data_IF_018828033528
#
_entry.id   IF_018828033528
#
_cell.length_a   1.000
_cell.length_b   1.000
_cell.length_c   1.000
_cell.angle_alpha   90.00
_cell.angle_beta   90.00
_cell.angle_gamma   90.00
#
_symmetry.space_group_name_H-M   'P 1'
#
loop_
_entity.id
_entity.type
_entity.pdbx_description
1 polymer ?
#
# COMPACT_ATOMS: atom_id res chain seq x y z
N UNK A 1 -1.47 31.42 10.92
CA UNK A 1 -0.92 29.55 10.77
C UNK A 1 0.27 29.26 10.34
N UNK A 2 0.75 28.34 11.27
CA UNK A 2 2.29 28.23 11.08
C UNK A 2 1.90 26.36 10.48
N UNK A 3 2.60 26.71 9.38
CA UNK A 3 3.40 25.34 8.50
C UNK A 3 4.23 24.99 8.45
N UNK A 4 5.36 25.69 9.44
CA UNK A 4 6.63 24.47 9.80
C UNK A 4 6.39 23.42 10.24
N UNK A 5 7.12 22.69 10.03
CA UNK A 5 7.42 21.53 10.71
C UNK A 5 8.47 21.09 12.07
N UNK A 6 7.79 20.51 13.41
CA UNK A 6 8.57 20.52 14.22
C UNK A 6 9.64 20.04 14.22
N UNK A 7 10.14 20.00 15.29
CA UNK A 7 11.61 19.23 15.41
C UNK A 7 11.74 17.32 15.42
N UNK A 8 10.29 17.15 16.43
CA UNK A 8 9.61 15.69 16.05
C UNK A 8 9.79 15.70 14.36
N UNK A 9 8.78 16.40 13.88
CA UNK A 9 8.28 15.50 12.31
C UNK A 9 9.50 15.60 11.82
N UNK A 10 11.03 16.58 11.87
CA UNK A 10 11.87 16.49 11.28
C UNK A 10 12.93 14.93 11.63
N UNK A 11 12.53 14.98 12.58
CA UNK A 11 13.35 14.03 13.21
C UNK A 11 12.73 12.56 12.71
N UNK A 12 11.67 12.41 12.70
CA UNK A 12 10.56 11.40 11.74
C UNK A 12 11.36 11.39 10.11
N UNK A 13 11.28 12.38 9.60
CA UNK A 13 11.67 12.83 8.32
C UNK A 13 13.65 12.09 8.34
N UNK A 14 14.27 12.34 8.68
CA UNK A 14 15.68 11.53 8.89
C UNK A 14 15.16 10.09 8.82
N UNK A 15 14.58 9.65 10.04
CA UNK A 15 14.42 8.34 9.99
C UNK A 15 13.81 7.68 8.60
N UNK A 16 13.05 8.35 7.79
CA UNK A 16 12.42 8.03 6.57
C UNK A 16 13.42 7.56 5.49
N UNK A 17 14.62 9.15 5.62
CA UNK A 17 15.82 8.93 4.75
C UNK A 17 16.72 8.08 5.08
N UNK A 18 17.11 7.96 6.29
CA UNK A 18 18.37 7.16 6.39
C UNK A 18 17.90 5.92 5.99
N UNK A 19 16.22 5.62 6.59
CA UNK A 19 15.86 3.95 6.16
C UNK A 19 16.08 3.56 4.36
N UNK A 20 15.20 4.48 3.89
CA UNK A 20 15.61 4.73 2.29
C UNK A 20 17.35 4.29 2.15
N UNK A 21 17.94 5.19 2.23
CA UNK A 21 19.59 5.47 2.33
C UNK A 21 19.89 3.92 2.31
N UNK A 22 19.94 3.06 3.43
CA UNK A 22 20.13 1.70 4.05
C UNK A 22 19.55 0.97 3.92
N UNK A 23 18.51 0.85 2.90
CA UNK A 23 17.65 -0.41 2.92
C UNK A 23 17.33 -0.71 1.21
N UNK A 24 17.23 0.22 0.66
CA UNK A 24 17.37 0.48 -0.59
C UNK A 24 18.34 -0.60 -1.28
N UNK A 25 17.87 -1.44 -2.22
CA UNK A 25 18.68 -2.34 -2.86
C UNK A 25 19.45 -1.56 -4.27
N UNK A 26 20.64 -1.70 -3.98
CA UNK A 26 21.64 -1.02 -5.03
C UNK A 26 21.68 -1.24 -6.53
N UNK A 27 20.66 -2.48 -6.86
CA UNK A 27 20.31 -2.45 -8.19
C UNK A 27 18.94 -1.56 -8.66
N UNK A 28 18.12 -1.76 -7.49
CA UNK A 28 16.76 -1.29 -7.66
C UNK A 28 17.72 0.42 -7.69
N UNK A 29 18.10 1.14 -6.94
CA UNK A 29 18.99 2.66 -7.05
C UNK A 29 19.53 2.84 -8.65
N UNK A 30 20.49 1.56 -8.60
CA UNK A 30 21.01 1.92 -9.90
C UNK A 30 19.80 2.07 -11.21
N UNK A 31 18.52 1.65 -11.15
CA UNK A 31 18.07 1.42 -11.93
C UNK A 31 16.91 2.86 -11.87
N UNK A 32 16.76 3.30 -10.75
CA UNK A 32 16.12 4.62 -10.37
C UNK A 32 17.04 5.94 -11.03
N UNK A 33 18.29 5.94 -10.56
CA UNK A 33 19.39 6.74 -11.06
C UNK A 33 19.50 6.67 -12.02
N UNK A 34 19.62 5.55 -13.35
CA UNK A 34 19.42 5.77 -14.27
C UNK A 34 18.21 5.94 -15.31
N UNK A 35 16.92 6.35 -14.56
CA UNK A 35 15.49 6.43 -15.23
C UNK A 35 14.81 5.26 -15.82
N UNK A 36 15.27 4.08 -15.52
CA UNK A 36 14.83 2.94 -15.84
C UNK A 36 13.61 2.52 -15.75
N UNK A 37 13.24 1.73 -16.30
CA UNK A 37 10.86 1.53 -15.84
C UNK A 37 12.07 -0.15 -14.98
N UNK A 38 11.09 0.06 -14.11
CA UNK A 38 11.18 -0.47 -12.57
C UNK A 38 10.42 -2.17 -12.86
N UNK A 39 10.60 -3.02 -12.50
CA UNK A 39 9.87 -4.50 -12.94
C UNK A 39 8.81 -4.60 -11.89
N UNK A 40 7.85 -5.48 -12.24
CA UNK A 40 7.33 -6.19 -10.75
C UNK A 40 8.03 -6.68 -9.40
N UNK A 41 9.83 -7.40 -10.02
CA UNK A 41 9.99 -7.62 -8.68
C UNK A 41 10.78 -6.54 -8.01
N UNK A 42 11.44 -5.77 -8.23
CA UNK A 42 11.65 -4.47 -8.03
C UNK A 42 10.63 -4.21 -6.64
N UNK A 43 9.40 -3.98 -7.40
CA UNK A 43 8.06 -3.30 -6.27
C UNK A 43 7.86 -4.40 -5.18
N UNK A 44 8.08 -5.77 -5.72
CA UNK A 44 7.90 -6.43 -4.82
C UNK A 44 8.83 -6.92 -3.57
N UNK A 45 10.36 -6.44 -3.86
CA UNK A 45 11.14 -6.13 -3.44
C UNK A 45 11.33 -5.69 -2.11
N UNK A 46 10.79 -4.05 -2.62
CA UNK A 46 10.60 -2.89 -1.88
C UNK A 46 9.30 -2.93 -0.75
N UNK A 47 8.37 -3.63 -1.68
CA UNK A 47 7.62 -3.90 -0.66
C UNK A 47 7.62 -4.36 0.91
N UNK A 48 8.47 -6.01 0.20
CA UNK A 48 9.01 -7.09 1.19
C UNK A 48 9.60 -6.00 2.37
N UNK A 49 10.56 -5.02 1.99
CA UNK A 49 11.52 -4.46 3.05
C UNK A 49 10.32 -3.52 3.87
N UNK A 50 9.87 -2.94 3.47
CA UNK A 50 8.91 -2.04 4.16
C UNK A 50 7.97 -2.84 4.64
N UNK A 51 7.29 -3.90 4.72
CA UNK A 51 6.73 -4.79 5.60
C UNK A 51 7.71 -5.37 6.61
N UNK A 52 8.88 -5.70 6.28
CA UNK A 52 9.85 -6.37 7.24
C UNK A 52 10.20 -5.07 8.80
N UNK A 53 9.59 -3.71 8.28
CA UNK A 53 9.95 -2.78 8.89
C UNK A 53 8.52 -2.20 9.96
N UNK A 54 7.09 -2.75 8.93
CA UNK A 54 5.98 -2.05 9.68
C UNK A 54 5.38 -0.83 8.97
N UNK A 55 6.17 -0.90 7.45
CA UNK A 55 5.71 0.69 7.19
C UNK A 55 5.10 0.25 5.91
N UNK A 56 4.59 -0.64 5.71
CA UNK A 56 3.94 -0.97 4.10
C UNK A 56 2.62 -0.37 4.12
N UNK A 57 1.79 -0.35 5.47
CA UNK A 57 0.73 0.40 5.06
C UNK A 57 0.73 1.49 6.59
N UNK A 58 1.03 2.24 5.64
CA UNK A 58 1.18 4.16 6.56
C UNK A 58 -0.13 4.61 7.55
N UNK A 59 -1.14 4.17 6.70
CA UNK A 59 -2.77 4.64 7.22
C UNK A 59 -3.35 3.60 7.77
N UNK A 60 -3.25 2.20 8.08
CA UNK A 60 -3.85 1.28 8.73
C UNK A 60 -3.59 1.61 10.44
N UNK A 61 -4.67 1.42 10.91
CA UNK A 61 -4.58 0.99 12.87
C UNK A 61 -3.49 0.25 12.95
N UNK A 62 -2.71 0.40 14.10
CA UNK A 62 -1.95 -0.50 14.89
C UNK A 62 -2.51 -1.76 14.66
N UNK A 63 -3.92 -2.23 15.45
CA UNK A 63 -4.22 -3.57 15.98
C UNK A 63 -4.94 -4.39 14.02
N UNK A 64 -4.11 -3.56 12.86
CA UNK A 64 -4.39 -4.10 12.13
C UNK A 64 -2.90 -4.48 11.35
N UNK A 65 -2.13 -4.16 12.21
CA UNK A 65 -0.26 -4.19 11.79
C UNK A 65 -0.10 -3.21 11.21
N UNK A 66 -0.72 -1.61 11.36
CA UNK A 66 -0.03 -0.33 10.83
C UNK A 66 0.71 0.15 11.51
N UNK A 67 2.31 1.09 11.31
CA UNK A 67 2.94 1.39 12.24
C UNK A 67 2.33 2.88 13.11
N UNK A 68 1.19 2.65 13.42
CA UNK A 68 0.34 3.91 14.13
C UNK A 68 1.23 5.55 13.78
N UNK A 69 1.05 5.56 12.90
CA UNK A 69 1.84 7.27 12.46
C UNK A 69 0.92 8.06 12.52
N UNK A 70 1.12 9.45 12.67
CA UNK A 70 0.08 10.55 12.63
C UNK A 70 -0.11 10.81 10.96
N UNK A 71 -1.23 11.41 11.07
CA UNK A 71 -1.30 12.28 9.25
C UNK A 71 -0.46 12.89 8.95
N UNK A 72 0.22 13.42 9.64
CA UNK A 72 1.76 14.42 9.46
C UNK A 72 2.99 13.69 9.03
N UNK A 73 3.15 12.40 9.99
CA UNK A 73 4.04 11.28 9.41
C UNK A 73 3.99 10.42 8.51
N UNK A 74 2.15 10.22 8.68
CA UNK A 74 2.15 9.43 6.53
C UNK A 74 2.23 10.45 5.81
N UNK A 75 1.83 11.73 5.51
CA UNK A 75 2.36 12.48 4.80
C UNK A 75 4.03 13.01 4.57
N UNK A 76 4.53 12.73 5.75
CA UNK A 76 6.18 13.01 5.26
C UNK A 76 6.46 11.63 4.66
N UNK A 77 6.22 10.49 5.41
CA UNK A 77 6.37 9.09 4.36
C UNK A 77 6.08 9.28 3.31
N UNK A 78 5.09 9.49 2.46
CA UNK A 78 4.91 9.92 1.09
C UNK A 78 5.64 10.68 0.62
N UNK A 79 5.87 11.47 1.02
CA UNK A 79 6.72 12.82 0.42
C UNK A 79 8.38 12.46 0.32
N UNK A 80 8.78 12.15 1.22
CA UNK A 80 10.41 11.21 1.16
C UNK A 80 10.47 9.99 -0.05
N UNK A 81 9.06 9.36 0.31
CA UNK A 81 8.65 8.00 -0.71
C UNK A 81 9.39 8.49 -2.20
N UNK A 82 8.49 9.86 -2.15
CA UNK A 82 8.08 10.34 -3.56
C UNK A 82 9.54 11.01 -4.57
N UNK A 83 10.37 11.75 -3.33
CA UNK A 83 11.34 12.93 -3.53
C UNK A 83 12.09 11.70 -4.05
N UNK A 84 12.67 10.58 -3.53
CA UNK A 84 13.46 9.42 -3.65
C UNK A 84 13.34 8.40 -4.39
N UNK A 85 12.25 9.02 -5.50
CA UNK A 85 11.08 8.01 -6.49
C UNK A 85 11.84 6.25 -6.40
N UNK A 86 11.78 5.92 -5.41
CA UNK A 86 11.93 4.53 -5.04
C UNK A 86 10.28 3.71 -5.48
N UNK A 87 10.29 2.40 -5.36
CA UNK A 87 9.18 1.81 -6.27
C UNK A 87 8.21 2.21 -4.62
N UNK A 88 6.84 2.65 -5.39
CA UNK A 88 5.50 2.74 -4.65
C UNK A 88 4.94 1.76 -4.60
N UNK A 89 4.35 1.21 -2.96
CA UNK A 89 3.45 -0.13 -2.20
C UNK A 89 2.55 -0.15 -3.89
N UNK A 90 1.77 -1.00 -4.21
CA UNK A 90 1.46 -1.23 -4.78
C UNK A 90 -0.56 -0.92 -4.03
N UNK A 91 -1.42 0.21 -4.09
CA UNK A 91 -2.61 0.40 -3.87
C UNK A 91 -3.68 -0.47 -3.46
N UNK A 92 -3.29 -1.31 -4.65
CA UNK A 92 -4.91 -2.53 -4.70
C UNK A 92 -5.43 -3.41 -3.30
N UNK A 93 -3.61 -3.94 -2.75
CA UNK A 93 -4.18 -4.74 -1.37
C UNK A 93 -3.98 -3.71 -0.32
N UNK A 94 -3.28 -2.64 0.26
CA UNK A 94 -3.00 -1.70 1.21
C UNK A 94 -3.99 -0.87 1.43
N UNK A 95 -4.22 0.42 0.15
CA UNK A 95 -5.44 1.15 0.28
C UNK A 95 -6.44 0.99 -0.14
N UNK A 96 -7.00 -0.18 -0.73
CA UNK A 96 -8.24 -0.57 -1.74
C UNK A 96 -9.35 -1.19 -0.80
N UNK A 97 -8.35 -2.36 -1.14
CA UNK A 97 -9.31 -3.84 -0.36
C UNK A 97 -8.96 -4.06 1.36
N UNK A 98 -8.14 -3.62 1.98
CA UNK A 98 -7.90 -3.24 3.28
C UNK A 98 -8.47 -2.90 3.76
N UNK A 99 -8.72 -2.06 4.26
CA UNK A 99 -9.87 -0.78 4.48
C UNK A 99 -11.31 -1.60 4.60
N UNK A 100 -11.43 -2.34 3.24
CA UNK A 100 -12.62 -2.56 3.48
C UNK A 100 -12.88 -3.88 4.30
N UNK A 101 -11.81 -4.51 3.95
CA UNK A 101 -12.29 -6.52 4.66
C UNK A 101 -11.98 -5.37 6.28
N UNK A 102 -11.28 -4.69 6.82
CA UNK A 102 -11.68 -4.29 8.33
C UNK A 102 -13.09 -3.66 8.72
N UNK A 103 -13.42 -3.01 8.08
CA UNK A 103 -14.88 -2.35 8.06
C UNK A 103 -15.73 -3.36 8.49
N UNK A 104 -16.19 -3.84 6.59
CA UNK A 104 -16.68 -5.05 6.89
C UNK A 104 -16.78 -6.41 7.04
N UNK A 105 -15.75 -6.90 6.82
CA UNK A 105 -15.33 -8.31 6.80
C UNK A 105 -16.06 -8.62 8.26
N UNK A 106 -15.86 -10.11 7.84
CA UNK A 106 -15.84 -11.14 8.78
C UNK A 106 -14.49 -11.14 9.87
N UNK A 107 -13.98 -11.64 11.27
CA UNK A 107 -13.32 -11.98 11.77
C UNK A 107 -12.26 -12.93 11.08
N UNK A 108 -12.85 -13.85 10.81
CA UNK A 108 -11.86 -15.11 9.95
C UNK A 108 -11.45 -14.63 8.66
N UNK A 109 -12.45 -13.09 7.92
CA UNK A 109 -11.62 -13.01 7.19
C UNK A 109 -10.38 -11.94 7.30
N UNK A 110 -10.84 -11.01 8.27
CA UNK A 110 -9.55 -10.13 8.35
C UNK A 110 -8.40 -10.47 9.03
N UNK A 111 -8.33 -11.96 9.65
CA UNK A 111 -7.25 -12.32 10.24
C UNK A 111 -6.78 -13.16 9.17
N UNK A 112 -7.45 -13.76 8.01
CA UNK A 112 -6.76 -14.62 6.79
C UNK A 112 -6.23 -13.61 6.29
N UNK A 113 -6.98 -12.13 5.55
CA UNK A 113 -6.91 -11.64 4.08
C UNK A 113 -5.68 -10.39 4.88
N UNK A 114 -6.02 -9.72 6.14
CA UNK A 114 -5.05 -8.72 6.47
C UNK A 114 -3.66 -8.96 5.97
N UNK A 115 -2.93 -9.60 6.90
CA UNK A 115 -1.55 -10.19 7.19
C UNK A 115 -1.27 -10.56 5.78
N UNK A 116 -1.83 -11.04 5.35
CA UNK A 116 -0.97 -11.34 3.44
C UNK A 116 -0.92 -10.38 2.83
N UNK A 117 -2.21 -9.59 2.92
CA UNK A 117 -1.80 -8.12 1.98
C UNK A 117 -0.88 -7.84 2.53
N UNK A 118 -0.25 -7.30 3.57
CA UNK A 118 0.64 -6.64 4.26
C UNK A 118 2.06 -7.17 3.95
N UNK A 119 1.99 -8.98 3.99
CA UNK A 119 3.32 -9.56 3.37
C UNK A 119 3.52 -9.37 2.20
N UNK A 120 2.30 -9.27 1.19
CA UNK A 120 2.68 -9.54 -0.44
C UNK A 120 2.50 -10.70 -0.59
N UNK A 121 1.91 -11.41 0.17
CA UNK A 121 1.62 -13.30 -0.27
C UNK A 121 0.68 -13.29 -0.75
N UNK A 122 -0.58 -12.50 -1.10
CA UNK A 122 -1.56 -11.90 -1.90
C UNK A 122 -1.70 -10.70 -2.65
N UNK A 123 -1.23 -10.85 -3.91
CA UNK A 123 -1.44 -9.62 -4.67
C UNK A 123 -2.94 -9.36 -5.13
N UNK A 124 -2.73 -8.08 -4.77
CA UNK A 124 -4.37 -8.01 -5.46
C UNK A 124 -4.39 -6.41 -6.43
N UNK A 125 -5.52 -7.68 -7.23
CA UNK A 125 -5.85 -6.21 -8.49
C UNK A 125 -7.93 -5.27 -8.17
N UNK A 126 -7.45 -4.68 -8.58
CA UNK A 126 -9.41 -4.09 -8.68
C UNK A 126 -9.83 -4.21 -10.10
N UNK A 127 -11.34 -5.17 -9.60
CA UNK A 127 -11.95 -5.28 -11.11
C UNK A 127 -13.18 -4.91 -11.39
N UNK A 128 -13.21 -3.57 -10.98
CA UNK A 128 -14.31 -2.48 -11.51
C UNK A 128 -14.81 -2.01 -12.67
N UNK A 129 -13.55 -1.57 -13.39
CA UNK A 129 -13.45 -1.26 -14.83
C UNK A 129 -14.63 -2.22 -15.69
N UNK A 130 -15.27 -2.18 -16.80
CA UNK A 130 -16.12 -2.64 -17.62
C UNK A 130 -15.66 -2.23 -18.93
N UNK A 131 -15.81 -2.49 -20.01
CA UNK A 131 -16.15 -2.19 -21.77
C UNK A 131 -17.38 -1.20 -21.44
N UNK A 132 -17.61 -0.18 -21.40
CA UNK A 132 -18.66 0.59 -21.34
C UNK A 132 -18.83 1.23 -19.62
N UNK A 133 -18.06 0.79 -18.83
CA UNK A 133 -18.41 1.21 -17.85
C UNK A 133 -17.39 1.71 -16.97
N UNK A 134 -16.75 3.28 -16.97
CA UNK A 134 -15.86 3.71 -16.67
C UNK A 134 -16.16 4.78 -15.27
N UNK A 135 -16.17 5.64 -15.74
CA UNK A 135 -16.40 6.90 -14.70
C UNK A 135 -18.13 6.57 -13.76
N UNK A 136 -18.79 5.87 -14.82
CA UNK A 136 -20.57 5.60 -14.49
C UNK A 136 -19.93 3.98 -14.21
N UNK A 137 -19.76 4.02 -12.99
CA UNK A 137 -19.85 2.59 -12.42
C UNK A 137 -20.88 1.76 -12.01
N UNK A 138 -22.19 2.37 -12.23
CA UNK A 138 -23.23 2.13 -12.05
C UNK A 138 -23.77 0.98 -13.20
N UNK A 139 -23.23 1.67 -14.56
CA UNK A 139 -23.77 0.65 -15.38
C UNK A 139 -23.04 -0.60 -15.50
N UNK A 140 -22.16 -1.15 -14.56
CA UNK A 140 -21.63 -2.32 -15.05
C UNK A 140 -22.62 -3.73 -15.05
N UNK A 141 -22.16 -4.74 -15.69
CA UNK A 141 -23.02 -5.87 -16.31
C UNK A 141 -22.30 -7.24 -15.67
N UNK A 142 -21.10 -7.23 -15.10
CA UNK A 142 -20.68 -8.11 -14.49
C UNK A 142 -21.80 -8.44 -12.84
N UNK A 143 -22.77 -9.59 -13.00
CA UNK A 143 -23.60 -10.65 -12.09
C UNK A 143 -22.91 -11.63 -11.35
N UNK A 144 -22.87 -11.19 -10.14
CA UNK A 144 -23.23 -12.63 -9.35
C UNK A 144 -24.15 -13.28 -9.30
N UNK A 145 -24.55 -14.59 -9.23
CA UNK A 145 -26.09 -15.08 -8.78
C UNK A 145 -25.93 -16.27 -7.55
N UNK A 146 -26.43 -16.11 -6.74
CA UNK A 146 -26.48 -17.35 -5.81
C UNK A 146 -26.88 -18.23 -5.71
N UNK A 147 -25.74 -19.30 -6.00
CA UNK A 147 -26.15 -21.29 -6.34
C UNK A 147 -25.78 -21.35 -4.66
N UNK A 148 -26.67 -22.25 -3.92
CA UNK A 148 -26.06 -22.71 -2.85
C UNK A 148 -25.15 -21.87 -2.08
N UNK A 149 -24.51 -22.40 -1.56
CA UNK A 149 -22.97 -21.54 -0.33
C UNK A 149 -22.72 -20.79 -1.21
N UNK A 150 -22.46 -20.80 -2.83
CA UNK A 150 -21.45 -20.30 -3.83
C UNK A 150 -22.15 -18.88 -4.32
N UNK A 151 -21.20 -17.89 -5.02
CA UNK A 151 -21.77 -17.32 -6.49
C UNK A 151 -21.23 -17.49 -7.52
N UNK A 152 -21.92 -17.37 -8.34
CA UNK A 152 -21.29 -17.47 -10.19
C UNK A 152 -21.34 -16.59 -10.38
N UNK A 153 -20.26 -15.83 -10.76
CA UNK A 153 -19.56 -14.88 -11.88
C UNK A 153 -20.03 -15.08 -13.05
#
# INVERSE_FOLDING_TARGET
MNLDYTDSDQSFRHEVQNFIQDKLPADIKAKIDAKQKLTKDDYMAWHKILHSRGWVAPNWPVEFGGPGWTPLQCHIFDEEIGLAGVPRVLPFGVAMVGPVIMEFGTNAQKEYYLPRILSSEDVWCQGYSEPGSGSDLASLKTSAVRDGEEYVV
#
